data_IF_193712108119
#
_entry.id   IF_193712108119
#
_cell.length_a   1.000
_cell.length_b   1.000
_cell.length_c   1.000
_cell.angle_alpha   90.00
_cell.angle_beta   90.00
_cell.angle_gamma   90.00
#
_symmetry.space_group_name_H-M   'P 1'
#
loop_
_entity.id
_entity.type
_entity.pdbx_description
1 polymer ?
#
# COMPACT_ATOMS: atom_id res chain seq x y z
N UNK A 1 -6.92 0.00 -28.17
CA UNK A 1 -8.44 -1.09 -28.50
C UNK A 1 -9.05 -0.21 -29.51
N UNK A 2 -9.01 0.85 -29.93
CA UNK A 2 -10.11 1.55 -30.81
C UNK A 2 -9.36 1.67 -31.88
N UNK A 3 -7.90 2.12 -31.73
CA UNK A 3 -6.75 2.33 -32.82
C UNK A 3 -6.91 1.39 -33.94
N UNK A 4 -6.77 1.33 -35.29
CA UNK A 4 -5.87 0.27 -36.46
C UNK A 4 -4.69 -0.12 -35.73
N UNK A 5 -4.85 -1.42 -35.69
CA UNK A 5 -3.76 -2.14 -35.96
C UNK A 5 -3.16 -2.27 -36.76
N UNK A 6 -1.68 -1.88 -36.98
CA UNK A 6 -0.56 -2.15 -38.59
C UNK A 6 -0.41 -3.33 -38.51
N UNK A 7 0.23 -4.34 -37.87
CA UNK A 7 0.56 -5.36 -37.77
C UNK A 7 -0.46 -6.47 -37.89
N UNK A 8 -1.79 -5.70 -37.90
CA UNK A 8 -3.10 -7.10 -37.77
C UNK A 8 -3.75 -6.54 -38.96
N UNK A 9 -3.72 -5.27 -40.19
CA UNK A 9 -4.33 -5.38 -41.22
C UNK A 9 -5.40 -4.55 -40.76
N UNK A 10 -5.30 -3.32 -39.81
CA UNK A 10 -6.05 -2.03 -39.70
C UNK A 10 -7.06 -2.79 -38.44
N UNK A 11 -7.26 -4.50 -37.83
CA UNK A 11 -7.60 -4.44 -36.74
C UNK A 11 -8.14 -3.65 -36.31
N UNK A 12 -9.11 -3.00 -35.46
CA UNK A 12 -9.73 -2.84 -34.12
C UNK A 12 -9.94 -3.91 -32.95
N UNK A 13 -9.55 -3.84 -32.78
CA UNK A 13 -9.15 -5.46 -31.13
C UNK A 13 -10.95 -5.00 -30.92
N UNK A 14 -11.25 -3.82 -29.90
CA UNK A 14 -12.64 -4.03 -29.18
C UNK A 14 -13.85 -3.46 -30.13
N UNK A 15 -13.68 -3.10 -31.48
CA UNK A 15 -14.65 -3.68 -32.64
C UNK A 15 -14.93 -5.01 -33.06
N UNK A 16 -13.90 -5.79 -33.05
CA UNK A 16 -13.85 -6.97 -33.61
C UNK A 16 -14.25 -8.13 -32.36
N UNK A 17 -13.55 -7.58 -31.08
CA UNK A 17 -13.74 -8.60 -30.43
C UNK A 17 -15.04 -8.33 -28.64
N UNK A 18 -15.53 -7.33 -28.92
CA UNK A 18 -16.03 -6.09 -27.99
C UNK A 18 -15.45 -6.73 -26.70
N UNK A 19 -16.20 -7.10 -25.20
CA UNK A 19 -15.51 -7.47 -24.25
C UNK A 19 -14.16 -8.40 -24.03
N UNK A 20 -14.06 -8.76 -25.38
CA UNK A 20 -12.40 -9.57 -25.05
C UNK A 20 -11.78 -9.29 -26.05
N UNK A 21 -11.78 -8.16 -26.48
CA UNK A 21 -11.12 -7.00 -27.66
C UNK A 21 -9.01 -7.07 -26.40
N UNK A 22 -9.38 -6.52 -25.08
CA UNK A 22 -8.02 -6.52 -24.56
C UNK A 22 -7.31 -7.82 -24.76
N UNK A 23 -7.68 -9.17 -24.20
CA UNK A 23 -7.94 -10.13 -24.14
C UNK A 23 -7.26 -11.17 -25.48
N UNK A 24 -7.47 -10.69 -27.02
CA UNK A 24 -7.26 -11.11 -27.86
C UNK A 24 -6.09 -9.91 -28.68
N UNK A 25 -6.17 -8.54 -27.80
CA UNK A 25 -4.80 -7.76 -28.36
C UNK A 25 -3.43 -8.13 -27.79
N UNK A 26 -3.90 -8.80 -26.30
CA UNK A 26 -2.49 -8.93 -25.35
C UNK A 26 -1.88 -10.50 -25.93
N UNK A 27 -2.85 -11.70 -26.31
CA UNK A 27 -2.77 -12.61 -26.88
C UNK A 27 -2.23 -12.51 -28.25
N UNK A 28 -2.41 -11.75 -29.18
CA UNK A 28 -2.26 -11.87 -30.98
C UNK A 28 -1.22 -10.79 -31.15
N UNK A 29 -0.68 -9.56 -30.11
CA UNK A 29 0.52 -8.54 -30.62
C UNK A 29 1.34 -9.08 -29.25
N UNK A 30 0.99 -8.89 -27.77
CA UNK A 30 2.57 -9.16 -27.14
C UNK A 30 2.82 -10.64 -26.38
N UNK A 31 1.73 -11.46 -26.31
CA UNK A 31 2.04 -12.92 -26.41
C UNK A 31 2.89 -13.69 -27.46
N UNK A 32 2.50 -13.32 -29.04
CA UNK A 32 2.89 -14.23 -30.14
C UNK A 32 4.38 -13.59 -30.39
N UNK A 33 4.66 -12.09 -30.14
CA UNK A 33 5.74 -11.53 -30.68
C UNK A 33 6.68 -11.52 -28.90
N UNK A 34 6.58 -11.47 -27.93
CA UNK A 34 7.58 -11.74 -26.67
C UNK A 34 7.27 -12.96 -26.17
N UNK A 35 6.60 -14.13 -26.37
CA UNK A 35 6.27 -15.39 -25.97
C UNK A 35 6.30 -15.40 -24.56
N UNK A 36 5.62 -14.16 -23.47
CA UNK A 36 5.87 -14.35 -22.41
C UNK A 36 5.37 -15.86 -21.42
N UNK A 37 5.56 -17.11 -20.84
CA UNK A 37 5.34 -18.03 -20.18
C UNK A 37 5.99 -18.57 -18.76
N UNK A 38 5.27 -18.11 -17.92
CA UNK A 38 5.15 -18.29 -16.33
C UNK A 38 5.83 -19.79 -16.46
N UNK A 39 7.02 -19.47 -15.40
CA UNK A 39 7.43 -21.14 -15.44
C UNK A 39 6.90 -21.69 -14.73
N UNK A 40 6.68 -23.69 -14.51
CA UNK A 40 5.86 -24.29 -13.48
C UNK A 40 6.58 -24.17 -12.29
N UNK A 41 7.70 -23.96 -11.72
CA UNK A 41 7.99 -23.23 -10.90
C UNK A 41 7.25 -22.54 -9.91
N UNK A 42 7.94 -21.70 -11.02
CA UNK A 42 6.99 -20.10 -10.56
C UNK A 42 5.30 -20.08 -10.26
N UNK A 43 4.71 -20.65 -11.27
CA UNK A 43 3.48 -21.10 -11.28
C UNK A 43 3.00 -21.92 -9.56
N UNK A 44 4.16 -22.81 -9.21
CA UNK A 44 3.83 -23.23 -7.83
C UNK A 44 4.00 -22.77 -6.73
N UNK A 45 4.85 -21.77 -6.85
CA UNK A 45 5.55 -20.74 -5.67
C UNK A 45 4.05 -19.61 -5.71
N UNK A 46 3.68 -19.30 -6.42
CA UNK A 46 2.65 -18.79 -6.56
C UNK A 46 1.23 -19.52 -5.73
N UNK A 47 1.00 -20.12 -6.05
CA UNK A 47 0.06 -21.37 -5.59
C UNK A 47 0.23 -21.51 -3.86
N UNK A 48 1.59 -21.93 -3.70
CA UNK A 48 2.16 -22.02 -1.99
C UNK A 48 1.41 -20.37 -1.68
N UNK A 49 2.15 -19.32 -1.94
CA UNK A 49 1.80 -18.03 -1.48
C UNK A 49 -0.09 -17.68 -1.30
N UNK A 50 -1.02 -18.77 -2.35
CA UNK A 50 -2.06 -17.79 -2.36
C UNK A 50 -2.91 -19.11 -1.24
N UNK A 51 -2.67 -20.23 -1.37
CA UNK A 51 -2.76 -20.95 -0.25
C UNK A 51 -3.10 -20.65 1.44
N UNK A 52 -2.16 -19.58 1.66
CA UNK A 52 -2.21 -19.03 2.97
C UNK A 52 -2.34 -17.82 3.29
N UNK A 53 -3.03 -17.29 1.78
CA UNK A 53 -3.47 -15.67 1.95
C UNK A 53 -4.40 -15.24 2.83
N UNK A 54 -5.50 -15.92 2.94
CA UNK A 54 -6.76 -15.79 3.20
C UNK A 54 -6.59 -15.43 5.37
N UNK A 55 -5.48 -16.14 5.80
CA UNK A 55 -4.84 -16.40 7.18
C UNK A 55 -3.84 -15.16 7.36
N UNK A 56 -2.94 -14.96 6.23
CA UNK A 56 -2.14 -14.09 6.41
C UNK A 56 -3.04 -12.60 6.36
N UNK A 57 -3.63 -12.35 5.43
CA UNK A 57 -5.00 -10.93 5.47
C UNK A 57 -5.80 -11.16 6.26
N UNK A 58 -6.66 -12.02 7.34
CA UNK A 58 -6.48 -11.61 8.56
C UNK A 58 -5.88 -11.08 9.46
N UNK A 59 -4.87 -11.76 9.60
CA UNK A 59 -3.67 -10.86 10.52
C UNK A 59 -3.12 -9.90 10.52
N UNK A 60 -2.80 -9.56 8.74
CA UNK A 60 -2.76 -8.22 8.35
C UNK A 60 -3.89 -7.33 8.74
N UNK A 61 -4.94 -7.31 8.69
CA UNK A 61 -6.45 -6.25 9.10
C UNK A 61 -6.45 -6.65 10.39
N UNK A 62 -6.53 -7.24 11.59
CA UNK A 62 -5.82 -6.63 12.47
C UNK A 62 -5.36 -6.01 13.18
N UNK A 63 -3.67 -6.42 12.76
CA UNK A 63 -2.53 -5.48 13.21
C UNK A 63 -2.85 -4.15 12.85
N UNK A 64 -2.92 -3.93 11.47
CA UNK A 64 -3.22 -2.64 10.79
C UNK A 64 -4.49 -1.78 11.75
N UNK A 65 -5.96 -2.49 11.78
CA UNK A 65 -6.79 -1.93 12.71
C UNK A 65 -5.81 -1.07 13.80
N UNK A 66 -5.53 -2.22 14.90
CA UNK A 66 -5.26 -1.85 15.96
C UNK A 66 -3.95 -1.05 15.82
N UNK A 67 -3.13 -0.74 15.12
CA UNK A 67 -2.29 0.44 15.03
C UNK A 67 -2.63 1.44 14.51
N UNK A 68 -3.73 1.46 13.62
CA UNK A 68 -4.34 2.66 13.11
C UNK A 68 -5.24 3.36 14.67
N UNK A 69 -6.09 2.58 15.22
CA UNK A 69 -6.72 3.02 16.85
C UNK A 69 -5.40 3.40 17.43
N UNK A 70 -4.27 2.81 17.23
CA UNK A 70 -3.33 3.40 18.41
C UNK A 70 -2.94 4.54 18.05
N UNK A 71 -2.47 5.05 16.83
CA UNK A 71 -1.82 6.23 16.26
C UNK A 71 -2.87 7.63 16.34
N UNK A 72 -4.15 7.08 16.17
CA UNK A 72 -5.51 7.95 16.03
C UNK A 72 -4.99 9.04 17.52
N UNK A 73 -5.16 7.84 18.89
CA UNK A 73 -5.24 8.33 19.93
C UNK A 73 -3.84 9.19 20.47
N UNK A 74 -2.19 9.10 19.44
CA UNK A 74 -1.22 9.29 20.07
C UNK A 74 -1.01 10.93 20.00
N UNK A 75 -0.25 11.40 20.84
CA UNK A 75 -0.06 12.85 21.26
C UNK A 75 0.90 13.75 20.31
N UNK A 76 1.41 12.77 19.41
CA UNK A 76 2.42 13.16 18.36
C UNK A 76 2.17 12.60 17.43
N UNK A 77 0.57 12.35 16.96
CA UNK A 77 0.07 11.96 15.70
C UNK A 77 -0.65 12.99 15.60
N UNK A 78 -0.61 13.56 13.80
CA UNK A 78 -1.51 14.73 13.70
C UNK A 78 -2.82 13.96 12.92
N UNK A 79 -2.69 12.87 12.23
CA UNK A 79 -3.91 12.55 11.52
C UNK A 79 -3.30 11.11 10.92
N UNK A 80 -4.73 10.28 11.38
CA UNK A 80 -4.47 8.67 10.36
C UNK A 80 -5.31 8.71 9.23
N UNK A 81 -4.77 7.74 8.42
CA UNK A 81 -6.01 8.05 7.16
C UNK A 81 -5.47 6.05 6.77
N UNK A 82 -6.64 5.41 7.53
CA UNK A 82 -6.96 4.08 7.29
C UNK A 82 -8.49 3.90 6.91
N UNK A 83 -8.81 3.32 6.47
CA UNK A 83 -10.12 2.91 5.72
C UNK A 83 -10.95 1.84 6.42
N UNK A 84 -9.97 1.45 7.79
CA UNK A 84 -10.71 0.52 8.44
C UNK A 84 -10.96 1.42 9.56
N UNK A 85 -10.76 2.71 10.18
CA UNK A 85 -11.37 3.64 10.96
C UNK A 85 -12.58 4.12 10.58
N UNK A 86 -13.82 4.29 11.50
CA UNK A 86 -14.98 4.57 10.99
C UNK A 86 -14.58 6.71 10.73
N UNK A 87 -13.60 6.98 11.21
CA UNK A 87 -13.19 8.63 10.74
C UNK A 87 -12.83 8.35 9.75
N UNK A 88 -12.21 7.41 8.63
CA UNK A 88 -11.37 7.17 8.13
C UNK A 88 -11.92 7.57 6.64
N UNK A 89 -12.22 8.72 5.51
CA UNK A 89 -12.47 8.88 4.53
C UNK A 89 -13.08 7.83 3.43
N UNK A 90 -12.38 6.67 3.62
CA UNK A 90 -13.26 5.57 3.23
C UNK A 90 -13.91 4.33 3.30
N UNK A 91 -13.92 4.49 4.50
CA UNK A 91 -14.60 3.57 5.63
C UNK A 91 -15.83 2.60 4.88
N UNK A 92 -16.85 3.52 4.92
CA UNK A 92 -18.20 2.79 4.15
C UNK A 92 -17.79 2.09 2.67
N UNK A 93 -17.00 2.48 1.74
CA UNK A 93 -16.02 1.76 0.22
C UNK A 93 -15.57 0.33 1.12
N UNK A 94 -14.31 0.99 1.96
CA UNK A 94 -14.15 -0.39 2.38
C UNK A 94 -15.04 -1.40 3.22
N UNK A 95 -16.01 -0.99 4.09
CA UNK A 95 -17.23 -2.18 4.35
C UNK A 95 -17.73 -3.04 3.16
N UNK A 96 -18.08 -2.44 2.33
CA UNK A 96 -18.48 -2.62 1.22
C UNK A 96 -18.00 -3.56 0.32
N UNK A 97 -16.36 -3.08 -0.15
CA UNK A 97 -16.09 -3.97 -0.54
C UNK A 97 -14.39 -4.58 -0.39
N UNK A 98 -14.31 -4.67 0.73
CA UNK A 98 -13.21 -4.90 1.36
C UNK A 98 -13.62 -5.88 2.76
N UNK A 99 -14.32 -5.64 3.42
CA UNK A 99 -14.99 -6.38 4.36
C UNK A 99 -16.32 -7.31 4.59
N UNK A 100 -16.02 -8.58 5.05
CA UNK A 100 -18.02 -9.23 5.31
C UNK A 100 -18.18 -9.46 6.00
N UNK A 101 -19.24 -9.77 6.69
CA UNK A 101 -19.90 -9.45 7.81
C UNK A 101 -19.01 -10.44 8.84
N UNK A 102 -18.29 -11.82 8.53
CA UNK A 102 -17.01 -12.81 9.12
C UNK A 102 -15.98 -11.98 9.21
N UNK A 103 -15.82 -11.06 8.54
CA UNK A 103 -14.13 -11.10 8.13
C UNK A 103 -14.08 -9.40 7.87
N UNK A 104 -14.39 -8.57 8.81
CA UNK A 104 -14.40 -7.22 8.73
C UNK A 104 -12.70 -6.93 8.66
N UNK A 105 -12.34 -6.66 7.22
CA UNK A 105 -11.22 -6.57 6.63
C UNK A 105 -10.95 -4.90 5.83
N UNK A 106 -9.99 -3.96 6.15
CA UNK A 106 -10.02 -2.84 5.36
C UNK A 106 -8.12 -2.67 4.69
N UNK A 107 -7.50 -4.09 4.83
CA UNK A 107 -5.95 -4.48 4.67
C UNK A 107 -4.99 -3.85 5.20
N UNK A 108 -3.89 -3.88 4.59
CA UNK A 108 -3.32 -3.61 5.92
C UNK A 108 -2.03 -1.92 5.72
N UNK A 109 -2.54 -1.59 4.35
CA UNK A 109 -1.76 -0.17 4.16
C UNK A 109 -2.54 0.81 5.16
N UNK A 110 -1.68 1.55 5.70
CA UNK A 110 -2.41 2.83 6.48
C UNK A 110 -0.95 4.42 6.19
N UNK A 111 -1.64 5.60 6.70
CA UNK A 111 -0.73 6.57 6.79
C UNK A 111 -1.20 7.02 7.70
N UNK A 112 -0.41 8.60 8.29
CA UNK A 112 -0.49 8.71 9.30
C UNK A 112 0.57 10.22 9.41
N UNK A 113 0.38 11.18 9.73
CA UNK A 113 1.22 12.47 9.75
C UNK A 113 1.88 12.40 11.50
N UNK A 114 2.93 12.69 11.34
CA UNK A 114 3.62 13.01 12.58
C UNK A 114 3.60 14.59 12.61
N UNK A 115 3.27 15.01 14.03
CA UNK A 115 3.25 16.37 14.52
C UNK A 115 4.84 16.63 14.12
N UNK A 116 4.73 18.01 13.31
CA UNK A 116 5.96 18.53 13.17
C UNK A 116 6.47 19.68 14.35
N UNK A 117 7.64 19.32 14.97
CA UNK A 117 8.06 19.87 16.14
C UNK A 117 8.95 21.35 16.10
N UNK A 118 9.59 21.71 16.10
CA UNK A 118 10.40 22.95 16.06
C UNK A 118 10.96 23.11 14.43
N UNK A 119 11.28 21.61 13.77
CA UNK A 119 11.56 21.73 12.20
C UNK A 119 10.77 21.29 11.08
N UNK A 120 9.48 21.47 11.76
CA UNK A 120 8.16 20.78 10.68
C UNK A 120 8.36 19.39 10.58
N UNK A 121 7.00 19.08 9.46
CA UNK A 121 6.31 17.66 9.56
C UNK A 121 7.43 16.92 9.06
N UNK A 122 8.07 17.39 7.52
CA UNK A 122 9.17 16.50 6.89
C UNK A 122 10.13 15.91 7.85
N UNK A 123 11.00 16.85 8.48
CA UNK A 123 12.01 16.99 9.42
C UNK A 123 11.08 16.00 10.65
N UNK A 124 10.40 16.11 11.11
CA UNK A 124 9.65 14.67 12.19
C UNK A 124 9.41 13.71 11.52
N UNK A 125 9.01 13.37 10.20
CA UNK A 125 8.57 12.14 9.18
C UNK A 125 10.27 10.93 9.10
N UNK A 126 11.20 12.16 8.71
CA UNK A 126 12.25 11.81 8.67
C UNK A 126 13.38 11.06 9.98
N UNK A 127 13.45 12.02 10.77
CA UNK A 127 13.37 11.20 12.17
C UNK A 127 13.29 10.23 12.95
N UNK A 128 11.81 10.07 12.74
CA UNK A 128 10.79 8.73 12.54
C UNK A 128 11.15 7.55 11.79
N UNK A 129 11.72 7.69 10.98
CA UNK A 129 12.10 7.05 10.11
C UNK A 129 13.68 6.32 10.38
N UNK A 130 14.48 7.30 11.00
CA UNK A 130 15.68 7.29 11.49
C UNK A 130 15.67 6.52 13.19
N UNK A 131 14.83 6.76 13.54
CA UNK A 131 14.71 6.42 15.09
C UNK A 131 13.97 4.84 15.18
N UNK A 132 13.34 4.26 14.39
CA UNK A 132 13.07 2.98 14.18
C UNK A 132 13.70 1.85 14.35
N UNK A 133 13.35 0.53 14.90
CA UNK A 133 14.79 -0.65 15.54
C UNK A 133 14.15 -1.81 14.75
N UNK A 134 12.95 -1.96 14.68
CA UNK A 134 11.73 -3.36 13.92
C UNK A 134 11.79 -2.96 12.88
N UNK A 135 10.83 -2.21 12.76
CA UNK A 135 9.92 -1.80 11.36
C UNK A 135 10.79 -1.42 10.53
N UNK A 136 10.45 -2.18 9.20
CA UNK A 136 11.74 -2.00 8.06
C UNK A 136 11.49 -0.46 7.28
N UNK A 137 12.15 -0.03 6.82
CA UNK A 137 12.74 1.23 5.98
C UNK A 137 12.67 0.43 4.44
N UNK A 138 11.47 0.20 4.20
CA UNK A 138 11.18 -0.37 2.94
C UNK A 138 10.05 -0.10 1.95
N UNK A 139 10.29 0.37 0.91
CA UNK A 139 8.98 0.33 0.34
C UNK A 139 8.44 -0.92 -0.66
N UNK A 140 7.99 -1.09 -0.16
CA UNK A 140 6.44 -2.46 -0.62
C UNK A 140 5.11 -2.75 0.22
N UNK A 141 4.27 -3.51 0.09
CA UNK A 141 2.76 -3.88 0.44
C UNK A 141 2.59 -5.51 0.86
N UNK A 142 2.31 -5.72 1.76
CA UNK A 142 1.92 -6.89 1.74
C UNK A 142 2.75 -8.17 2.45
N UNK A 143 3.92 -7.21 2.65
CA UNK A 143 5.63 -8.19 3.34
C UNK A 143 4.91 -9.03 4.74
N UNK A 144 5.44 -9.90 5.48
CA UNK A 144 5.49 -10.41 6.49
C UNK A 144 6.02 -9.59 7.64
N UNK A 145 6.78 -8.63 7.09
CA UNK A 145 7.57 -7.95 8.00
C UNK A 145 6.46 -6.26 7.90
N UNK A 146 6.25 -5.79 8.79
CA UNK A 146 5.91 -4.25 8.89
C UNK A 146 7.00 -3.17 8.36
N UNK A 147 6.40 -3.33 7.09
CA UNK A 147 7.32 -1.82 6.52
C UNK A 147 7.23 -0.32 6.50
N UNK A 148 7.79 0.78 6.29
CA UNK A 148 7.37 2.23 6.81
C UNK A 148 8.37 2.59 5.85
N UNK A 149 7.98 3.85 4.90
CA UNK A 149 8.76 4.83 4.55
C UNK A 149 7.81 6.09 4.54
N UNK A 150 8.80 7.05 4.54
CA UNK A 150 8.60 8.67 4.38
C UNK A 150 8.27 9.01 2.97
N UNK A 151 7.16 8.97 2.21
CA UNK A 151 6.88 9.25 0.73
C UNK A 151 7.81 10.29 0.20
N UNK A 152 7.92 11.26 1.25
CA UNK A 152 8.12 12.76 0.51
C UNK A 152 9.61 12.58 0.60
N UNK A 153 10.51 12.07 1.42
CA UNK A 153 11.69 11.96 1.51
C UNK A 153 12.73 11.12 0.39
N UNK A 154 11.50 9.76 0.39
CA UNK A 154 11.62 8.70 -0.61
C UNK A 154 11.58 8.68 -1.95
N UNK A 155 10.56 7.87 -2.17
CA UNK A 155 9.50 7.31 -3.82
C UNK A 155 9.06 8.99 -4.37
N UNK A 156 8.99 10.06 -3.82
CA UNK A 156 8.04 11.09 -4.19
C UNK A 156 9.61 12.26 -4.28
N UNK A 157 11.00 11.74 -3.45
CA UNK A 157 12.14 12.84 -3.67
C UNK A 157 12.09 13.44 -4.73
N UNK A 158 11.90 13.31 -6.29
CA UNK A 158 11.66 13.35 -7.73
C UNK A 158 11.21 14.96 -7.29
N UNK A 159 9.94 14.84 -7.22
CA UNK A 159 8.48 15.63 -7.31
C UNK A 159 8.83 17.18 -6.71
N UNK A 160 8.51 18.09 -6.85
CA UNK A 160 8.07 19.18 -6.36
C UNK A 160 7.02 19.31 -5.26
N UNK A 161 6.83 20.37 -4.62
CA UNK A 161 6.05 20.28 -3.29
C UNK A 161 4.63 20.32 -3.61
N UNK A 162 3.99 20.86 -5.30
CA UNK A 162 2.82 21.28 -5.40
C UNK A 162 2.66 19.82 -6.13
N UNK A 163 3.38 19.15 -6.80
CA UNK A 163 3.13 17.83 -7.49
C UNK A 163 3.34 16.98 -6.22
N UNK A 164 3.32 16.66 -4.95
CA UNK A 164 3.42 15.99 -3.84
C UNK A 164 2.33 15.83 -3.53
N UNK A 165 1.83 16.93 -2.84
CA UNK A 165 0.68 17.37 -2.86
C UNK A 165 -0.58 17.08 -3.35
N UNK A 166 -0.67 17.21 -4.98
CA UNK A 166 -1.71 16.79 -5.73
C UNK A 166 -1.61 15.27 -5.55
N UNK A 167 -0.49 14.43 -5.86
CA UNK A 167 -0.74 13.13 -5.35
C UNK A 167 -1.02 12.68 -4.36
N UNK A 168 -1.65 13.83 -3.23
CA UNK A 168 -1.65 12.99 -1.59
C UNK A 168 -0.65 12.94 -0.80
N UNK A 169 0.84 13.27 -1.35
CA UNK A 169 1.76 13.15 -0.52
C UNK A 169 1.91 14.18 0.56
N UNK A 170 1.84 14.96 2.08
CA UNK A 170 2.30 15.34 2.36
C UNK A 170 3.60 15.55 3.34
N UNK A 171 4.22 16.37 3.41
CA UNK A 171 5.86 16.63 4.18
C UNK A 171 5.79 15.82 5.40
N UNK A 172 4.58 15.68 6.29
CA UNK A 172 4.21 15.09 7.46
C UNK A 172 3.83 13.21 7.60
N UNK A 173 3.51 12.76 6.12
CA UNK A 173 3.20 11.79 6.27
C UNK A 173 4.14 10.26 6.23
N UNK A 174 3.39 9.90 7.55
CA UNK A 174 4.48 8.80 6.95
C UNK A 174 3.32 7.24 6.56
N UNK A 175 3.84 6.54 6.02
CA UNK A 175 3.42 5.30 4.89
C UNK A 175 3.51 4.02 5.99
N UNK A 176 3.00 3.08 6.05
CA UNK A 176 2.97 1.92 6.92
C UNK A 176 1.94 0.87 5.89
N UNK A 177 3.16 -0.56 5.91
CA UNK A 177 2.61 -1.50 5.38
C UNK A 177 2.91 -2.63 6.09
N UNK A 178 1.51 -2.78 7.38
CA UNK A 178 1.61 -3.50 8.45
C UNK A 178 1.44 -5.04 8.22
N UNK A 179 3.27 -6.20 8.60
CA UNK A 179 2.83 -7.23 8.99
C UNK A 179 2.41 -8.05 10.14
N UNK A 180 2.93 -9.29 9.91
CA UNK A 180 2.26 -10.90 11.02
C UNK A 180 2.94 -10.45 11.90
N UNK A 181 3.64 -9.28 12.61
CA UNK A 181 4.53 -9.53 13.81
C UNK A 181 3.48 -9.48 14.87
N UNK A 182 4.05 -9.98 16.31
CA UNK A 182 3.40 -9.37 17.63
C UNK A 182 3.04 -8.03 17.56
N UNK A 183 2.04 -7.99 17.88
CA UNK A 183 0.89 -6.34 18.01
C UNK A 183 1.77 -5.84 18.94
N UNK A 184 2.17 -6.15 19.76
CA UNK A 184 3.29 -5.50 21.05
C UNK A 184 4.90 -4.84 20.15
N UNK A 185 5.07 -5.50 19.63
CA UNK A 185 6.34 -5.26 19.36
C UNK A 185 6.40 -3.93 17.88
N UNK A 186 5.29 -4.13 16.89
CA UNK A 186 5.09 -3.32 16.44
C UNK A 186 4.50 -1.83 16.72
N UNK A 187 3.87 -1.98 18.04
CA UNK A 187 3.39 -0.29 18.89
C UNK A 187 4.76 0.09 19.85
N UNK A 188 5.46 -0.92 19.87
CA UNK A 188 6.26 -0.76 20.91
C UNK A 188 7.85 0.45 19.98
N UNK A 189 8.09 0.12 18.86
CA UNK A 189 8.93 0.61 18.00
C UNK A 189 8.20 1.66 17.78
N UNK A 190 7.05 1.60 17.19
CA UNK A 190 6.25 3.13 16.70
C UNK A 190 6.50 4.07 17.63
N UNK A 191 6.20 3.98 19.14
CA UNK A 191 6.15 4.54 20.24
C UNK A 191 7.43 5.09 20.71
N UNK A 192 8.66 4.71 20.62
CA UNK A 192 9.65 5.04 20.52
C UNK A 192 10.08 5.45 19.79
N UNK A 193 9.51 5.64 18.34
CA UNK A 193 10.14 6.46 17.19
C UNK A 193 9.17 8.03 17.21
N UNK A 194 7.64 7.48 17.74
CA UNK A 194 7.26 9.04 17.66
C UNK A 194 8.14 10.05 18.84
N UNK A 195 8.33 9.24 20.02
CA UNK A 195 9.07 9.94 21.24
C UNK A 195 10.03 10.16 20.68
N UNK A 196 11.18 9.65 20.02
CA UNK A 196 12.24 11.02 19.25
C UNK A 196 12.65 11.56 18.06
N UNK A 197 11.23 11.41 17.49
CA UNK A 197 10.94 12.43 16.37
C UNK A 197 10.78 13.67 16.78
N UNK A 198 9.98 13.65 18.11
CA UNK A 198 9.63 15.27 18.65
C UNK A 198 10.93 16.37 18.65
#
# INVERSE_FOLDING_TARGET
MTEPSAGYHGVKFYETFGDFGFTMKARMETLRTFGPALSPFSAWQLMQGIETLPLRMQRHCENALAVARHLESHPRVAWVNYPGLPSGPGHALAQRYLGSPRHPGAGALLCFGVHGGSGGGQQAGERFIDALQFCSHLANIGDAKTLVIHPASTTHRQMNEADQRASGVTPDMVRLSVGLETLDDILWDIDQALERAA
#
